data_IF_245720787560
#
_entry.id   IF_245720787560
#
_cell.length_a   1.000
_cell.length_b   1.000
_cell.length_c   1.000
_cell.angle_alpha   90.00
_cell.angle_beta   90.00
_cell.angle_gamma   90.00
#
_symmetry.space_group_name_H-M   'P 1'
#
loop_
_entity.id
_entity.type
_entity.pdbx_description
1 polymer ?
#
# COMPACT_ATOMS: atom_id res chain seq x y z
N UNK A 1 -3.63 33.65 32.90
CA UNK A 1 -3.57 32.23 32.32
C UNK A 1 -4.37 31.23 31.50
N UNK A 2 -3.81 31.58 29.70
CA UNK A 2 -4.63 30.79 28.45
C UNK A 2 -5.35 29.99 28.70
N UNK A 3 -6.51 30.04 27.84
CA UNK A 3 -7.55 29.16 28.01
C UNK A 3 -6.64 27.67 27.65
N UNK A 4 -5.86 27.57 26.44
CA UNK A 4 -4.80 26.81 25.96
C UNK A 4 -4.51 25.60 27.49
N UNK A 5 -3.52 26.02 28.35
CA UNK A 5 -3.03 26.15 29.43
C UNK A 5 -3.70 25.27 30.44
N UNK A 6 -5.10 25.95 30.51
CA UNK A 6 -6.37 25.48 31.53
C UNK A 6 -6.55 23.97 31.14
N UNK A 7 -6.98 23.98 30.43
CA UNK A 7 -7.46 23.11 29.60
C UNK A 7 -6.40 21.68 29.50
N UNK A 8 -5.65 22.05 28.63
CA UNK A 8 -4.42 20.99 28.88
C UNK A 8 -3.84 20.46 30.30
N UNK A 9 -3.80 21.31 31.45
CA UNK A 9 -3.76 21.08 32.67
C UNK A 9 -4.93 20.17 32.82
N UNK A 10 -5.91 20.39 32.77
CA UNK A 10 -7.29 19.23 33.18
C UNK A 10 -7.20 18.07 32.29
N UNK A 11 -7.08 17.99 31.20
CA UNK A 11 -6.64 16.72 30.29
C UNK A 11 -5.65 16.10 31.62
N UNK A 12 -4.20 16.37 31.58
CA UNK A 12 -3.07 15.95 32.04
C UNK A 12 -3.85 15.03 33.40
N UNK A 13 -4.15 16.18 34.09
CA UNK A 13 -4.53 15.61 35.47
C UNK A 13 -5.49 14.14 35.60
N UNK A 14 -6.95 14.36 34.82
CA UNK A 14 -7.93 13.64 34.24
C UNK A 14 -6.75 11.97 33.88
N UNK A 15 -5.89 12.34 32.85
CA UNK A 15 -5.20 11.30 32.18
C UNK A 15 -4.04 10.09 33.31
N UNK A 16 -3.66 11.06 34.46
CA UNK A 16 -3.05 10.48 35.42
C UNK A 16 -3.20 8.96 36.26
N UNK A 17 -4.90 9.55 36.45
CA UNK A 17 -5.17 8.30 36.90
C UNK A 17 -6.36 7.49 36.51
N UNK A 18 -6.34 7.53 34.76
CA UNK A 18 -6.97 6.35 33.81
C UNK A 18 -6.54 5.73 34.12
N UNK A 19 -6.94 4.30 34.63
CA UNK A 19 -6.37 3.13 34.37
C UNK A 19 -6.25 2.87 33.29
N UNK A 20 -5.02 2.01 32.80
CA UNK A 20 -5.20 1.63 31.57
C UNK A 20 -5.71 0.62 31.01
N UNK A 21 -6.05 0.71 30.09
CA UNK A 21 -7.10 -0.73 29.81
C UNK A 21 -6.08 -1.88 29.12
N UNK A 22 -5.84 -2.31 29.88
CA UNK A 22 -5.20 -3.35 29.42
C UNK A 22 -5.56 -4.14 28.03
N UNK A 23 -5.22 -3.90 26.56
CA UNK A 23 -5.46 -4.26 25.64
C UNK A 23 -5.42 -5.72 25.64
N UNK A 24 -6.49 -6.91 25.42
CA UNK A 24 -6.23 -7.93 25.37
C UNK A 24 -5.60 -8.74 24.89
N UNK A 25 -4.90 -9.87 25.06
CA UNK A 25 -2.72 -10.71 24.34
C UNK A 25 -3.97 -10.56 22.65
N UNK A 26 -3.35 -9.97 21.74
CA UNK A 26 -4.02 -10.67 20.62
C UNK A 26 -3.52 -11.44 19.92
N UNK A 27 -4.90 -12.66 19.50
CA UNK A 27 -4.80 -13.80 19.63
C UNK A 27 -4.15 -13.97 17.95
N UNK A 28 -2.75 -13.68 17.33
CA UNK A 28 -1.90 -13.85 16.10
C UNK A 28 -2.27 -15.04 16.10
N UNK A 29 -3.07 -15.63 15.29
CA UNK A 29 -2.64 -17.35 14.78
C UNK A 29 -1.63 -17.19 13.99
N UNK A 30 -0.55 -17.70 14.36
CA UNK A 30 0.66 -17.83 13.87
C UNK A 30 0.31 -18.98 12.23
N UNK A 31 1.13 -17.47 11.40
CA UNK A 31 1.28 -17.75 9.58
C UNK A 31 1.77 -19.08 9.92
N UNK A 32 1.59 -20.53 8.91
CA UNK A 32 1.75 -21.79 9.09
C UNK A 32 2.32 -22.15 7.39
N UNK A 33 2.44 -20.91 6.93
CA UNK A 33 3.01 -21.04 5.52
C UNK A 33 3.90 -19.70 5.37
N UNK A 34 4.61 -19.66 4.35
CA UNK A 34 5.78 -18.33 3.92
C UNK A 34 4.24 -17.14 3.76
N UNK A 35 4.75 -16.21 4.58
CA UNK A 35 4.13 -14.76 4.64
C UNK A 35 4.03 -14.48 2.73
N UNK A 36 4.86 -14.68 1.82
CA UNK A 36 5.06 -14.17 0.32
C UNK A 36 4.24 -15.06 -0.30
N UNK A 37 4.45 -16.31 -0.26
CA UNK A 37 3.42 -17.28 -0.57
C UNK A 37 1.95 -16.89 -0.90
N UNK A 38 1.37 -16.79 0.31
CA UNK A 38 -0.08 -16.27 1.05
C UNK A 38 -0.28 -15.28 0.33
N UNK A 39 0.49 -13.89 0.42
CA UNK A 39 0.60 -12.71 -0.34
C UNK A 39 0.30 -12.59 -1.95
N UNK A 40 0.84 -13.20 -2.53
CA UNK A 40 0.49 -13.74 -3.95
C UNK A 40 -0.96 -14.02 -4.44
N UNK A 41 -0.97 -15.12 -3.30
CA UNK A 41 -2.38 -15.72 -3.62
C UNK A 41 -3.65 -15.04 -2.91
N UNK A 42 -3.22 -14.72 -2.18
CA UNK A 42 -4.46 -13.44 -1.41
C UNK A 42 -4.70 -12.17 -2.58
N UNK A 43 -3.56 -11.59 -2.99
CA UNK A 43 -3.75 -10.69 -4.39
C UNK A 43 -4.23 -11.39 -5.39
N UNK A 44 -3.87 -11.95 -5.44
CA UNK A 44 -4.61 -13.29 -7.13
C UNK A 44 -6.17 -13.21 -7.05
N UNK A 45 -6.17 -13.48 -5.42
CA UNK A 45 -7.77 -13.63 -4.90
C UNK A 45 -8.57 -12.58 -5.56
N UNK A 46 -8.21 -11.41 -4.79
CA UNK A 46 -8.35 -9.94 -5.00
C UNK A 46 -8.88 -9.44 -6.33
N UNK A 47 -8.17 -9.82 -7.22
CA UNK A 47 -7.72 -9.98 -8.65
C UNK A 47 -7.53 -9.00 -9.06
N UNK A 48 -5.91 -8.47 -8.09
CA UNK A 48 -4.63 -8.00 -8.67
C UNK A 48 -3.87 -9.22 -9.44
N UNK A 49 -2.82 -8.44 -9.98
CA UNK A 49 -1.70 -9.53 -10.32
C UNK A 49 -0.70 -9.01 -9.47
N UNK A 50 -0.19 -10.43 -9.24
CA UNK A 50 1.18 -11.02 -8.09
C UNK A 50 2.13 -11.57 -8.95
N UNK A 51 3.24 -11.10 -8.37
CA UNK A 51 4.53 -12.19 -9.39
C UNK A 51 5.51 -11.90 -8.00
N UNK A 52 6.52 -12.43 -7.75
CA UNK A 52 7.98 -12.59 -7.19
C UNK A 52 8.70 -12.68 -8.39
N UNK A 53 9.81 -11.11 -8.06
CA UNK A 53 10.79 -11.09 -8.99
C UNK A 53 12.17 -10.65 -8.49
N UNK A 54 13.30 -11.64 -8.82
CA UNK A 54 14.60 -11.11 -8.39
C UNK A 54 14.66 -9.64 -8.75
N UNK A 55 14.99 -8.51 -7.76
CA UNK A 55 15.13 -7.25 -7.75
C UNK A 55 16.06 -6.41 -8.99
N UNK A 56 16.82 -7.44 -10.06
CA UNK A 56 17.69 -7.03 -11.24
C UNK A 56 16.31 -7.39 -12.47
N UNK A 57 15.82 -8.20 -12.08
CA UNK A 57 14.86 -8.38 -13.68
C UNK A 57 13.69 -7.41 -13.41
N UNK A 58 13.67 -6.40 -11.99
CA UNK A 58 12.34 -5.65 -12.04
C UNK A 58 11.79 -4.64 -12.65
N UNK A 59 13.31 -3.81 -13.20
CA UNK A 59 13.61 -2.52 -13.97
C UNK A 59 12.43 -3.42 -15.98
N UNK A 60 13.21 -4.64 -16.15
CA UNK A 60 12.82 -5.12 -17.35
C UNK A 60 11.24 -5.41 -17.61
N UNK A 61 11.03 -5.69 -16.07
CA UNK A 61 9.49 -6.31 -15.90
C UNK A 61 8.79 -5.30 -16.33
N UNK A 62 9.46 -4.09 -15.05
CA UNK A 62 8.56 -2.64 -15.36
C UNK A 62 8.62 -1.82 -17.20
N UNK A 63 9.60 -2.33 -17.58
CA UNK A 63 9.31 -1.53 -18.81
C UNK A 63 9.02 -2.79 -19.73
N UNK A 64 8.62 -3.64 -19.51
CA UNK A 64 7.59 -4.60 -21.03
C UNK A 64 6.15 -4.16 -19.88
N UNK A 65 6.12 -4.09 -19.09
CA UNK A 65 4.91 -3.42 -18.60
C UNK A 65 3.82 -2.01 -19.54
N UNK A 66 5.28 -1.23 -19.52
CA UNK A 66 5.12 0.21 -20.06
C UNK A 66 4.61 0.38 -21.30
N UNK A 67 5.37 -1.09 -22.00
CA UNK A 67 5.68 -0.79 -23.50
C UNK A 67 4.09 -0.24 -24.00
N UNK A 68 4.81 0.54 -25.09
CA UNK A 68 3.44 1.64 -25.66
C UNK A 68 3.07 2.47 -25.15
N UNK A 69 3.04 2.82 -23.80
CA UNK A 69 2.73 3.55 -23.00
C UNK A 69 3.31 5.23 -23.19
N UNK A 70 2.07 6.45 -22.99
CA UNK A 70 2.70 7.73 -23.54
C UNK A 70 3.29 7.92 -22.16
N UNK A 71 3.71 7.71 -20.93
CA UNK A 71 4.30 8.38 -19.68
C UNK A 71 3.68 7.38 -18.65
N UNK A 72 3.55 8.26 -17.14
CA UNK A 72 3.61 7.15 -15.88
C UNK A 72 3.90 8.12 -15.11
N UNK A 73 3.20 7.85 -13.78
CA UNK A 73 3.54 8.55 -12.62
C UNK A 73 3.86 7.98 -11.65
N UNK A 74 5.23 8.74 -10.73
CA UNK A 74 6.07 7.80 -10.12
C UNK A 74 5.64 8.34 -8.88
N UNK A 75 5.35 7.16 -7.88
CA UNK A 75 5.64 7.68 -6.93
C UNK A 75 7.32 8.39 -5.93
N UNK A 76 7.41 9.42 -4.84
CA UNK A 76 8.42 10.20 -5.05
C UNK A 76 9.60 9.40 -4.19
N UNK A 77 9.36 7.94 -3.43
CA UNK A 77 10.12 7.37 -3.06
C UNK A 77 10.44 6.28 -3.77
N UNK A 78 9.60 5.80 -5.01
CA UNK A 78 10.17 5.03 -5.99
C UNK A 78 11.68 4.95 -6.28
N UNK A 79 12.25 3.96 -5.64
CA UNK A 79 13.52 3.73 -6.32
C UNK A 79 14.06 3.91 -7.81
N UNK A 80 14.89 4.87 -8.00
CA UNK A 80 15.61 5.08 -9.34
C UNK A 80 15.55 3.96 -10.77
N UNK A 81 15.90 2.82 -9.54
CA UNK A 81 16.66 1.41 -10.93
C UNK A 81 15.22 0.33 -10.93
N UNK A 82 14.46 1.06 -10.44
CA UNK A 82 12.67 0.73 -10.81
C UNK A 82 12.10 0.69 -11.99
N UNK A 83 12.29 2.44 -11.91
CA UNK A 83 11.61 3.02 -12.86
C UNK A 83 11.46 3.06 -14.28
N UNK A 84 10.43 2.66 -14.85
CA UNK A 84 10.21 2.37 -16.50
C UNK A 84 10.74 3.42 -17.08
N UNK A 85 11.63 3.30 -17.97
CA UNK A 85 12.15 4.56 -19.00
C UNK A 85 10.95 4.97 -19.85
N UNK A 86 9.71 5.60 -19.08
CA UNK A 86 8.90 6.62 -19.58
C UNK A 86 9.22 8.38 -18.89
N UNK A 87 8.26 9.40 -19.78
CA UNK A 87 8.13 10.38 -19.47
C UNK A 87 7.15 10.25 -18.13
N UNK A 88 7.84 11.31 -17.20
CA UNK A 88 6.83 11.67 -15.97
C UNK A 88 5.55 12.51 -16.36
N UNK A 89 4.42 12.15 -15.99
CA UNK A 89 3.21 12.64 -16.49
C UNK A 89 2.62 12.81 -15.15
N UNK A 90 1.36 14.22 -15.05
CA UNK A 90 0.55 14.60 -14.16
C UNK A 90 -0.34 13.34 -13.73
N UNK A 91 -0.70 12.70 -12.59
CA UNK A 91 -0.90 11.41 -12.41
C UNK A 91 -2.70 11.22 -12.89
N UNK A 92 -3.37 12.66 -13.16
CA UNK A 92 -4.66 12.55 -14.12
C UNK A 92 -4.40 12.09 -15.50
N UNK A 93 -3.55 12.39 -16.24
CA UNK A 93 -2.65 12.26 -17.37
C UNK A 93 -1.94 10.73 -17.65
N UNK A 94 -1.75 10.55 -16.48
CA UNK A 94 -0.91 9.20 -16.94
C UNK A 94 -1.67 8.01 -16.76
N UNK A 95 -1.12 6.96 -17.80
CA UNK A 95 -2.00 5.54 -18.13
C UNK A 95 -1.55 5.04 -16.79
N UNK A 96 0.33 5.13 -16.11
CA UNK A 96 0.20 3.86 -15.68
C UNK A 96 1.07 4.55 -14.32
N UNK A 97 0.29 4.30 -12.86
CA UNK A 97 1.04 4.41 -11.71
C UNK A 97 2.46 3.54 -11.16
N UNK A 98 3.41 3.99 -10.78
CA UNK A 98 4.22 3.12 -10.23
C UNK A 98 4.82 3.79 -8.94
N UNK A 99 4.31 2.76 -7.62
CA UNK A 99 4.96 3.33 -6.41
C UNK A 99 5.48 2.11 -5.67
N UNK A 100 6.33 2.34 -4.57
CA UNK A 100 7.01 1.65 -3.64
C UNK A 100 5.84 1.41 -2.25
N UNK A 101 5.89 0.64 -2.27
CA UNK A 101 5.15 -0.07 -0.91
C UNK A 101 6.10 0.03 0.28
N UNK A 102 5.32 0.71 1.40
CA UNK A 102 6.41 0.42 2.62
C UNK A 102 6.13 -0.90 3.24
N UNK A 103 5.57 -1.50 3.14
CA UNK A 103 5.48 -3.39 3.28
C UNK A 103 3.91 -3.62 2.73
N UNK A 104 4.04 -5.08 3.16
CA UNK A 104 2.61 -5.67 2.56
C UNK A 104 2.15 -6.57 3.44
N UNK A 105 0.94 -6.92 3.55
CA UNK A 105 -0.10 -7.79 4.34
C UNK A 105 -0.62 -9.19 3.92
N UNK A 106 -0.03 -10.33 4.75
CA UNK A 106 0.04 -11.49 3.60
C UNK A 106 -1.41 -11.76 3.66
N UNK A 107 -1.79 -11.91 5.05
CA UNK A 107 -3.55 -12.12 5.87
C UNK A 107 -4.48 -11.71 4.91
N UNK A 108 -4.50 -10.37 4.07
CA UNK A 108 -5.64 -9.59 3.59
C UNK A 108 -5.74 -9.07 1.86
N UNK A 109 -3.55 -10.00 1.66
CA UNK A 109 -3.56 -9.60 0.29
C UNK A 109 -3.40 -8.44 0.05
N UNK A 110 -2.28 -7.23 0.86
CA UNK A 110 -2.76 -5.75 0.11
C UNK A 110 -1.27 -5.36 0.90
N UNK A 111 -1.29 -4.43 -0.07
CA UNK A 111 0.25 -3.67 0.12
C UNK A 111 -0.26 -2.22 0.92
N UNK A 112 1.07 -1.52 1.24
CA UNK A 112 0.86 -0.78 2.28
C UNK A 112 2.09 0.88 1.62
N UNK A 113 0.75 1.79 1.23
CA UNK A 113 1.38 3.01 0.21
C UNK A 113 1.45 4.24 1.79
N UNK A 114 2.72 4.97 1.01
CA UNK A 114 2.69 6.15 2.02
C UNK A 114 1.99 7.26 1.27
N UNK A 115 1.41 8.34 2.00
CA UNK A 115 1.04 9.41 1.31
C UNK A 115 2.02 10.22 0.87
N UNK A 116 3.25 9.96 1.01
CA UNK A 116 4.51 10.46 0.80
C UNK A 116 4.74 10.35 -0.58
N UNK A 117 4.41 9.05 -1.40
CA UNK A 117 4.77 9.07 -2.87
C UNK A 117 3.36 9.93 -3.44
N UNK A 118 2.18 10.45 -2.95
CA UNK A 118 1.67 11.59 -3.67
C UNK A 118 0.25 10.55 -3.74
N UNK A 119 -0.58 10.35 -3.05
CA UNK A 119 -1.84 9.87 -3.00
C UNK A 119 -2.49 9.37 -4.56
N UNK A 120 -2.34 10.88 -5.19
CA UNK A 120 -3.25 10.76 -6.70
C UNK A 120 -1.97 9.67 -7.55
N UNK A 121 -0.97 9.59 -7.54
CA UNK A 121 -0.28 8.51 -8.61
C UNK A 121 -1.04 6.91 -8.19
N UNK A 122 -1.70 7.10 -6.83
CA UNK A 122 -1.63 5.60 -6.41
C UNK A 122 -3.00 5.60 -7.30
N UNK A 123 -4.08 6.10 -7.03
CA UNK A 123 -5.68 6.22 -7.07
C UNK A 123 -5.79 6.85 -8.56
N UNK A 124 -5.48 8.02 -9.38
CA UNK A 124 -5.63 8.35 -10.46
C UNK A 124 -5.48 7.34 -11.71
N UNK A 125 -3.93 7.13 -11.66
CA UNK A 125 -3.69 5.94 -13.11
C UNK A 125 -4.57 4.57 -13.09
N UNK A 126 -5.21 4.39 -14.26
CA UNK A 126 -6.07 2.87 -14.38
C UNK A 126 -5.28 2.16 -14.12
N UNK A 127 -4.17 1.71 -14.36
CA UNK A 127 -2.94 0.46 -14.21
C UNK A 127 -2.50 1.37 -12.83
N UNK A 128 -2.03 0.59 -11.75
CA UNK A 128 -1.04 0.69 -10.80
C UNK A 128 -0.05 -0.32 -10.62
N UNK A 129 1.37 0.03 -10.87
CA UNK A 129 2.54 -1.08 -10.71
C UNK A 129 2.44 -1.09 -9.06
N UNK A 130 2.85 -1.82 -8.51
CA UNK A 130 3.62 -1.33 -6.97
C UNK A 130 4.43 -2.60 -6.57
N UNK A 131 5.90 -2.27 -6.44
CA UNK A 131 6.71 -2.75 -5.85
C UNK A 131 6.78 -2.96 -3.95
N UNK A 132 7.38 -4.03 -3.55
CA UNK A 132 7.58 -4.17 -2.10
C UNK A 132 8.62 -5.29 -1.85
N UNK A 133 9.38 -5.09 -0.93
CA UNK A 133 10.91 -5.70 -0.63
C UNK A 133 10.16 -7.49 0.05
N UNK A 134 10.44 -8.41 -0.48
CA UNK A 134 10.12 -9.71 0.56
C UNK A 134 10.14 -10.12 1.71
N UNK A 135 11.52 -8.77 2.29
CA UNK A 135 11.52 -8.78 3.57
C UNK A 135 10.57 -8.08 4.33
N UNK A 136 9.82 -7.01 3.66
CA UNK A 136 8.71 -6.18 3.92
C UNK A 136 7.49 -6.85 3.81
N UNK A 137 7.04 -8.09 4.12
CA UNK A 137 5.87 -9.03 3.86
C UNK A 137 5.62 -9.66 5.02
N UNK A 138 4.89 -9.25 6.04
CA UNK A 138 4.41 -9.67 6.80
C UNK A 138 2.96 -10.30 7.07
N UNK A 139 2.99 -10.76 7.99
CA UNK A 139 2.25 -12.23 8.37
C UNK A 139 0.45 -11.43 8.59
N UNK A 140 0.68 -10.29 9.51
CA UNK A 140 -0.49 -9.49 9.76
C UNK A 140 -0.23 -7.92 9.80
N UNK A 141 -1.12 -7.30 9.51
CA UNK A 141 -1.36 -5.72 9.35
C UNK A 141 -0.70 -5.22 11.38
N UNK A 142 -0.79 -5.75 12.42
CA UNK A 142 -0.44 -5.43 13.47
C UNK A 142 1.52 -5.30 13.74
N UNK A 143 1.90 -6.77 12.88
CA UNK A 143 2.99 -7.07 12.72
C UNK A 143 3.76 -5.67 12.09
N UNK A 144 3.32 -5.85 11.10
CA UNK A 144 3.69 -4.55 9.68
C UNK A 144 3.72 -3.11 11.00
N UNK A 145 2.98 -2.92 11.16
CA UNK A 145 2.39 -1.65 12.31
C UNK A 145 3.58 -1.50 13.44
N UNK A 146 3.77 -2.74 14.20
CA UNK A 146 4.43 -2.30 15.29
C UNK A 146 6.51 -2.15 14.77
N UNK A 147 6.53 -2.94 13.71
CA UNK A 147 8.12 -3.17 12.57
C UNK A 147 8.27 -1.51 12.31
N UNK A 148 6.98 -0.58 11.97
CA UNK A 148 7.00 0.86 11.72
C UNK A 148 7.98 1.89 12.94
N UNK A 149 8.38 2.35 12.47
CA UNK A 149 9.64 3.46 13.58
C UNK A 149 8.73 4.69 13.45
N UNK A 150 7.80 5.24 12.27
CA UNK A 150 7.28 6.37 11.90
C UNK A 150 6.21 6.12 11.42
N UNK A 151 4.75 6.70 11.16
CA UNK A 151 3.95 6.53 10.43
C UNK A 151 3.82 7.39 9.74
N UNK A 152 3.30 7.42 8.01
CA UNK A 152 2.82 8.46 7.31
C UNK A 152 1.63 9.21 8.07
N UNK A 153 1.71 10.38 7.26
CA UNK A 153 0.60 11.22 7.26
C UNK A 153 -0.91 10.53 6.92
N UNK A 154 -0.69 9.76 6.05
CA UNK A 154 -2.09 8.65 5.48
C UNK A 154 -0.94 7.49 5.15
N UNK A 155 -1.98 6.38 5.20
CA UNK A 155 -1.20 4.84 4.67
C UNK A 155 -2.51 4.48 4.31
N UNK A 156 -2.28 4.10 3.04
CA UNK A 156 -3.66 3.54 1.93
C UNK A 156 -3.11 1.89 2.15
N UNK A 157 -4.01 1.37 2.15
CA UNK A 157 -3.90 -0.24 2.29
C UNK A 157 -4.74 -1.01 0.73
N UNK A 158 -3.98 -1.47 -0.28
CA UNK A 158 -4.25 -1.26 -1.79
C UNK A 158 -4.83 -3.04 -1.69
N UNK A 159 -5.49 -3.48 -1.63
CA UNK A 159 -5.57 -5.50 -1.37
C UNK A 159 -6.04 -5.81 -2.64
N UNK A 160 -6.44 -5.19 -3.93
CA UNK A 160 -6.84 -5.17 -5.51
C UNK A 160 -7.27 -3.89 -6.40
N UNK A 161 -7.73 -4.70 -7.11
CA UNK A 161 -7.88 -3.28 -8.25
C UNK A 161 -9.57 -2.84 -7.85
N UNK A 162 -9.86 -1.34 -7.66
CA UNK A 162 -10.92 -0.68 -7.55
C UNK A 162 -12.40 -1.46 -7.82
N UNK A 163 -13.22 -2.03 -6.88
CA UNK A 163 -14.65 -2.47 -7.15
C UNK A 163 -15.27 -1.72 -6.55
N UNK A 164 -16.52 -1.38 -7.39
CA UNK A 164 -17.64 -0.83 -6.38
C UNK A 164 -18.93 -1.67 -6.88
N UNK A 165 -20.01 -2.14 -6.65
CA UNK A 165 -21.00 -2.55 -6.05
C UNK A 165 -21.88 -1.39 -6.11
N UNK A 166 -21.97 -0.28 -5.41
CA UNK A 166 -22.61 0.58 -4.61
C UNK A 166 -24.00 0.37 -5.82
N UNK A 167 -23.92 1.02 -6.62
CA UNK A 167 -25.22 1.07 -7.29
C UNK A 167 -25.84 -0.12 -8.49
N UNK A 168 -26.75 -0.27 -8.32
CA UNK A 168 -27.42 -1.33 -8.99
C UNK A 168 -27.11 -2.61 -9.30
N UNK A 169 -26.22 -2.81 -8.05
CA UNK A 169 -25.65 -4.76 -8.18
C UNK A 169 -24.64 -5.41 -9.35
N UNK A 170 -24.38 -4.18 -9.65
CA UNK A 170 -23.44 -4.40 -10.96
C UNK A 170 -21.94 -4.32 -10.85
N UNK A 171 -21.00 -4.66 -10.95
CA UNK A 171 -19.86 -5.20 -10.63
C UNK A 171 -19.24 -3.99 -11.37
N UNK A 172 -18.88 -3.13 -10.97
CA UNK A 172 -18.05 -1.93 -12.08
C UNK A 172 -16.71 -1.90 -11.35
N UNK A 173 -15.66 -1.60 -12.29
CA UNK A 173 -13.80 -1.31 -11.94
C UNK A 173 -13.77 -0.63 -12.16
N UNK A 174 -12.39 0.14 -11.50
CA UNK A 174 -11.75 1.68 -11.49
C UNK A 174 -12.51 2.73 -11.50
N UNK A 175 -13.54 3.00 -10.86
CA UNK A 175 -14.27 3.87 -10.56
C UNK A 175 -13.77 4.73 -9.24
N UNK A 176 -13.18 4.35 -8.28
CA UNK A 176 -12.85 5.19 -7.28
C UNK A 176 -11.11 4.97 -6.83
N UNK A 177 -10.31 4.67 -7.67
CA UNK A 177 -9.47 4.26 -7.58
C UNK A 177 -8.97 3.08 -9.07
N UNK A 178 -7.48 2.29 -9.18
CA UNK A 178 -7.02 1.85 -10.29
C UNK A 178 -8.17 0.66 -10.60
N UNK A 179 -8.30 0.29 -11.90
CA UNK A 179 -8.92 -0.56 -12.55
C UNK A 179 -8.19 -1.98 -12.77
N UNK A 180 -6.70 -1.77 -12.68
CA UNK A 180 -5.58 -2.93 -12.51
C UNK A 180 -4.79 -2.83 -11.53
N UNK A 181 -4.52 -3.73 -10.84
CA UNK A 181 -3.55 -3.79 -9.29
C UNK A 181 -2.51 -5.08 -9.86
N UNK A 182 -1.50 -4.15 -10.20
CA UNK A 182 -0.08 -5.46 -10.68
C UNK A 182 1.08 -5.12 -9.21
N UNK A 183 1.55 -6.13 -8.71
CA UNK A 183 2.39 -6.07 -7.42
C UNK A 183 3.62 -6.99 -7.40
N UNK A 184 5.05 -6.45 -7.55
CA UNK A 184 5.28 -7.30 -7.67
C UNK A 184 6.44 -7.62 -6.36
N UNK A 185 6.60 -8.32 -5.90
CA UNK A 185 7.65 -9.05 -4.66
C UNK A 185 9.05 -9.09 -5.16
N UNK A 186 10.02 -8.05 -4.49
CA UNK A 186 11.62 -7.90 -4.32
C UNK A 186 12.35 -9.21 -3.79
N UNK A 187 13.33 -9.72 -4.43
CA UNK A 187 14.18 -11.20 -3.19
C UNK A 187 15.17 -10.13 -3.70
#
# INVERSE_FOLDING_TARGET
MEARTRILARVQRALKERPKALLPEHPHTPLHEDPVDLLLRRLQENGAEAKRLPREEAKAFAQRLAEGLPGAAFGKTLPQDLRPPLPELPPEEAPLGVSWALFAVAETGSVALSSEDGRKSHLLPPTHLVFVEANRVYGGLLEALQDLQTLPKALGLHSGPSKSADIGQVMVKGVHGPGRLVVVVLE
#
